data_IF_833676726657
#
_entry.id   IF_833676726657
#
_cell.length_a   1.000
_cell.length_b   1.000
_cell.length_c   1.000
_cell.angle_alpha   90.00
_cell.angle_beta   90.00
_cell.angle_gamma   90.00
#
_symmetry.space_group_name_H-M   'P 1'
#
loop_
_entity.id
_entity.type
_entity.pdbx_description
1 polymer ?
#
# COMPACT_ATOMS: atom_id res chain seq x y z
N UNK A 1 -10.20 -1.09 -24.56
CA UNK A 1 -9.80 0.40 -24.92
C UNK A 1 -11.52 0.74 -25.62
N UNK A 2 -11.50 1.93 -25.69
CA UNK A 2 -12.35 2.80 -26.15
C UNK A 2 -12.07 3.19 -27.34
N UNK A 3 -11.23 2.64 -28.56
CA UNK A 3 -10.89 2.57 -29.83
C UNK A 3 -10.86 3.91 -30.37
N UNK A 4 -9.74 4.27 -31.01
CA UNK A 4 -9.24 5.15 -31.32
C UNK A 4 -10.28 6.14 -31.87
N UNK A 5 -11.22 5.79 -32.49
CA UNK A 5 -12.27 6.36 -33.29
C UNK A 5 -13.84 7.19 -31.72
N UNK A 6 -13.18 8.11 -31.28
CA UNK A 6 -14.17 8.56 -30.16
C UNK A 6 -13.57 8.25 -29.02
N UNK A 7 -12.69 7.25 -28.72
CA UNK A 7 -12.00 7.47 -27.30
C UNK A 7 -11.64 9.10 -26.30
N UNK A 8 -11.22 9.83 -27.08
CA UNK A 8 -11.09 10.95 -26.19
C UNK A 8 -12.03 11.55 -26.00
N UNK A 9 -13.44 11.79 -26.65
CA UNK A 9 -14.62 12.24 -26.58
C UNK A 9 -15.56 11.01 -25.26
N UNK A 10 -15.25 9.81 -25.04
CA UNK A 10 -15.66 9.05 -23.69
C UNK A 10 -14.51 9.89 -22.45
N UNK A 11 -13.17 9.53 -23.09
CA UNK A 11 -12.42 10.12 -21.97
C UNK A 11 -12.82 11.30 -21.03
N UNK A 12 -13.37 12.39 -22.32
CA UNK A 12 -13.25 13.54 -21.92
C UNK A 12 -14.63 13.89 -20.87
N UNK A 13 -15.88 12.95 -21.69
CA UNK A 13 -17.32 12.76 -20.63
C UNK A 13 -16.99 12.10 -19.35
N UNK A 14 -15.84 10.96 -19.32
CA UNK A 14 -15.98 10.55 -17.72
C UNK A 14 -14.91 11.65 -17.02
N UNK A 15 -14.15 12.77 -17.29
CA UNK A 15 -13.67 13.10 -16.50
C UNK A 15 -14.44 14.34 -16.08
N UNK A 16 -14.88 14.85 -17.07
CA UNK A 16 -16.24 15.95 -16.67
C UNK A 16 -16.79 15.48 -15.67
N UNK A 17 -17.33 14.31 -15.21
CA UNK A 17 -18.11 13.66 -14.74
C UNK A 17 -17.00 13.32 -13.51
N UNK A 18 -16.14 13.49 -13.28
CA UNK A 18 -15.13 12.41 -12.11
C UNK A 18 -15.73 10.67 -12.06
N UNK A 19 -16.02 10.33 -13.09
CA UNK A 19 -16.26 9.02 -12.94
C UNK A 19 -15.43 8.10 -13.40
N UNK A 20 -14.93 7.01 -12.64
CA UNK A 20 -13.58 6.08 -12.78
C UNK A 20 -14.01 5.32 -13.77
N UNK A 21 -13.07 4.77 -14.33
CA UNK A 21 -13.07 3.86 -15.42
C UNK A 21 -12.82 2.25 -14.97
N UNK A 22 -13.68 1.39 -14.68
CA UNK A 22 -12.33 0.03 -14.07
C UNK A 22 -13.13 -1.11 -15.71
N UNK A 23 -11.65 -1.45 -16.21
CA UNK A 23 -11.33 -2.26 -16.78
C UNK A 23 -11.28 -3.75 -16.45
N UNK A 24 -12.03 -4.58 -15.89
CA UNK A 24 -11.70 -5.96 -15.56
C UNK A 24 -11.88 -6.93 -16.49
N UNK A 25 -11.05 -7.71 -16.71
CA UNK A 25 -11.04 -9.04 -17.80
C UNK A 25 -12.00 -9.97 -17.16
N UNK A 26 -12.47 -10.58 -18.92
CA UNK A 26 -12.69 -12.29 -19.06
C UNK A 26 -11.86 -13.03 -19.94
N UNK A 27 -10.91 -13.55 -19.05
CA UNK A 27 -10.04 -14.56 -19.93
C UNK A 27 -10.20 -15.63 -20.84
N UNK A 28 -9.80 -15.77 -22.28
CA UNK A 28 -10.05 -17.07 -22.96
C UNK A 28 -9.41 -17.94 -22.61
N UNK A 29 -8.28 -17.84 -21.43
CA UNK A 29 -7.20 -18.91 -21.21
C UNK A 29 -8.08 -20.27 -20.10
N UNK A 30 -8.19 -21.50 -19.94
CA UNK A 30 -8.45 -22.47 -19.13
C UNK A 30 -8.17 -21.95 -17.41
N UNK A 31 -9.04 -21.92 -16.68
CA UNK A 31 -8.21 -21.67 -15.05
C UNK A 31 -6.57 -22.33 -14.98
N UNK A 32 -6.30 -23.63 -15.01
CA UNK A 32 -5.57 -24.24 -14.69
C UNK A 32 -4.37 -23.63 -15.39
N UNK A 33 -4.29 -23.17 -16.78
CA UNK A 33 -3.26 -22.80 -17.51
C UNK A 33 -2.84 -21.37 -17.08
N UNK A 34 -3.91 -20.84 -16.20
CA UNK A 34 -3.60 -19.22 -16.31
C UNK A 34 -2.86 -19.36 -14.54
N UNK A 35 -3.83 -20.10 -13.96
CA UNK A 35 -2.75 -20.65 -12.57
C UNK A 35 -1.64 -20.88 -12.71
N UNK A 36 -1.17 -22.00 -13.36
CA UNK A 36 0.24 -22.49 -13.41
C UNK A 36 1.30 -21.77 -14.21
N UNK A 37 0.95 -20.57 -14.28
CA UNK A 37 1.16 -19.32 -15.78
C UNK A 37 2.24 -19.01 -14.69
N UNK A 38 3.34 -18.32 -13.94
CA UNK A 38 3.76 -17.18 -13.20
C UNK A 38 4.02 -16.18 -13.95
N UNK A 39 3.96 -15.69 -15.34
CA UNK A 39 3.90 -14.54 -16.14
C UNK A 39 2.73 -13.73 -16.05
N UNK A 40 1.77 -14.89 -15.99
CA UNK A 40 0.58 -14.14 -15.89
C UNK A 40 -0.11 -13.65 -17.43
N UNK A 41 -0.58 -12.49 -17.44
CA UNK A 41 -0.93 -11.76 -18.91
C UNK A 41 0.18 -11.38 -19.32
N UNK A 42 -0.12 -11.87 -21.40
CA UNK A 42 1.49 -11.70 -21.65
C UNK A 42 0.75 -11.21 -23.75
N UNK A 43 1.88 -10.70 -23.88
CA UNK A 43 1.64 -10.55 -25.47
C UNK A 43 0.60 -9.81 -25.63
N UNK A 44 0.14 -9.89 -27.23
CA UNK A 44 -1.05 -9.13 -27.13
C UNK A 44 -2.26 -8.99 -26.52
N UNK A 45 -2.83 -9.82 -25.79
CA UNK A 45 -3.95 -9.63 -24.76
C UNK A 45 -3.37 -8.82 -23.79
N UNK A 46 -2.13 -8.44 -22.82
CA UNK A 46 -1.86 -7.59 -21.92
C UNK A 46 -1.54 -6.25 -22.85
N UNK A 47 -1.31 -6.48 -24.08
CA UNK A 47 -1.50 -4.92 -24.45
C UNK A 47 -2.68 -4.68 -25.22
N UNK A 48 -3.95 -4.87 -24.78
CA UNK A 48 -4.94 -4.87 -25.58
C UNK A 48 -5.99 -4.93 -24.19
N UNK A 49 -5.87 -5.39 -23.60
CA UNK A 49 -6.58 -5.63 -22.92
C UNK A 49 -6.05 -4.24 -21.14
N UNK A 50 -5.15 -4.65 -21.36
CA UNK A 50 -4.65 -3.86 -19.68
C UNK A 50 -4.09 -2.17 -20.35
N UNK A 51 -2.74 -2.48 -21.57
CA UNK A 51 -1.59 -1.44 -21.01
C UNK A 51 -2.95 -0.03 -21.90
N UNK A 52 -3.84 -0.63 -23.03
CA UNK A 52 -4.80 0.34 -23.93
C UNK A 52 -5.67 0.99 -22.93
N UNK A 53 -6.30 0.24 -22.39
CA UNK A 53 -7.46 1.02 -21.27
C UNK A 53 -6.41 1.84 -20.29
N UNK A 54 -5.54 1.73 -19.97
CA UNK A 54 -4.55 2.41 -18.86
C UNK A 54 -4.41 3.66 -19.64
N UNK A 55 -4.14 3.44 -20.84
CA UNK A 55 -3.28 4.77 -21.23
C UNK A 55 -4.61 5.77 -21.88
N UNK A 56 -6.03 5.26 -21.68
CA UNK A 56 -7.44 5.79 -21.56
C UNK A 56 -7.85 5.94 -20.14
N UNK A 57 -7.39 5.45 -19.20
CA UNK A 57 -7.09 5.93 -17.58
C UNK A 57 -8.37 4.63 -17.45
N UNK A 58 -8.18 3.95 -18.10
CA UNK A 58 -8.83 2.45 -17.03
C UNK A 58 -8.09 2.32 -15.53
N UNK A 59 -8.84 1.50 -15.18
CA UNK A 59 -7.56 0.65 -14.09
C UNK A 59 -8.61 -0.19 -13.21
N UNK A 60 -7.51 -1.05 -12.56
CA UNK A 60 -8.45 -2.64 -12.20
C UNK A 60 -8.18 -3.68 -12.93
N UNK A 61 -7.24 -4.13 -13.76
CA UNK A 61 -7.59 -4.62 -14.80
C UNK A 61 -7.68 -6.40 -14.00
N UNK A 62 -8.43 -6.50 -13.31
CA UNK A 62 -8.37 -7.84 -12.47
C UNK A 62 -9.31 -9.16 -13.03
N UNK A 63 -8.28 -10.26 -12.90
CA UNK A 63 -9.32 -11.14 -13.98
C UNK A 63 -10.62 -11.88 -12.96
N UNK A 64 -11.63 -11.31 -13.76
CA UNK A 64 -13.13 -11.34 -12.96
C UNK A 64 -13.63 -13.24 -13.72
N UNK A 65 -13.38 -13.04 -14.69
CA UNK A 65 -13.67 -14.50 -14.96
C UNK A 65 -12.41 -15.25 -15.93
N UNK A 66 -12.45 -17.04 -16.08
CA UNK A 66 -12.12 -17.77 -17.10
C UNK A 66 -12.53 -19.01 -17.21
N UNK A 67 -12.20 -19.55 -18.20
CA UNK A 67 -12.59 -20.61 -18.55
C UNK A 67 -12.64 -21.85 -17.93
N UNK A 68 -13.78 -22.79 -17.74
CA UNK A 68 -13.95 -24.14 -17.20
C UNK A 68 -14.19 -24.88 -17.40
N UNK A 69 -14.31 -26.03 -17.54
CA UNK A 69 -15.22 -26.79 -17.83
C UNK A 69 -16.13 -27.99 -16.71
N UNK A 70 -17.60 -27.89 -17.62
CA UNK A 70 -18.55 -28.65 -17.10
C UNK A 70 -18.64 -29.90 -16.67
N UNK A 71 -19.29 -30.25 -15.86
CA UNK A 71 -19.48 -31.88 -15.78
C UNK A 71 -19.30 -32.99 -17.01
N UNK A 72 -19.62 -32.46 -18.33
CA UNK A 72 -19.79 -33.13 -19.70
C UNK A 72 -18.34 -32.70 -19.99
N UNK A 73 -17.82 -31.69 -19.67
CA UNK A 73 -16.41 -31.56 -20.23
C UNK A 73 -16.52 -30.18 -21.04
N UNK A 74 -17.38 -29.34 -21.34
CA UNK A 74 -18.06 -28.24 -22.47
C UNK A 74 -16.99 -27.40 -21.38
N UNK A 75 -16.18 -26.44 -21.81
CA UNK A 75 -15.46 -25.08 -21.54
C UNK A 75 -16.90 -23.90 -21.63
N UNK A 76 -16.91 -23.26 -20.44
CA UNK A 76 -17.39 -22.06 -20.30
C UNK A 76 -16.86 -21.45 -19.12
N UNK A 77 -17.45 -19.87 -19.45
CA UNK A 77 -16.99 -18.92 -18.78
C UNK A 77 -17.40 -19.12 -17.34
N UNK A 78 -16.58 -19.05 -16.50
CA UNK A 78 -17.05 -19.04 -14.63
C UNK A 78 -16.08 -18.03 -14.21
N UNK A 79 -16.97 -17.55 -13.31
CA UNK A 79 -16.36 -16.08 -11.88
C UNK A 79 -15.46 -16.49 -11.40
N UNK A 80 -14.21 -15.83 -11.07
CA UNK A 80 -13.47 -16.10 -10.02
C UNK A 80 -13.80 -15.10 -9.11
N UNK A 81 -14.87 -15.33 -7.87
CA UNK A 81 -15.88 -15.15 -7.14
C UNK A 81 -14.83 -14.20 -6.09
N UNK A 82 -13.59 -14.89 -5.55
CA UNK A 82 -12.41 -13.90 -4.45
C UNK A 82 -12.62 -12.82 -5.56
N UNK A 83 -11.87 -12.41 -6.94
CA UNK A 83 -11.51 -11.21 -7.68
C UNK A 83 -12.81 -10.67 -7.61
N UNK A 84 -14.20 -11.20 -8.02
CA UNK A 84 -15.19 -10.32 -7.78
C UNK A 84 -15.55 -9.45 -6.70
N UNK A 85 -15.43 -10.20 -5.47
CA UNK A 85 -15.90 -9.59 -4.23
C UNK A 85 -14.99 -8.31 -3.93
N UNK A 86 -13.12 -8.77 -4.40
CA UNK A 86 -12.53 -7.59 -4.64
C UNK A 86 -13.06 -6.26 -5.58
N UNK A 87 -12.76 -6.48 -6.39
CA UNK A 87 -13.84 -5.35 -7.30
C UNK A 87 -14.78 -4.72 -6.92
N UNK A 88 -15.76 -5.45 -6.42
CA UNK A 88 -16.80 -5.04 -5.77
C UNK A 88 -16.67 -3.67 -4.52
N UNK A 89 -15.45 -4.73 -3.97
CA UNK A 89 -15.21 -4.00 -2.85
C UNK A 89 -14.46 -2.15 -2.80
N UNK A 90 -13.37 -2.74 -3.72
CA UNK A 90 -12.61 -1.75 -4.59
C UNK A 90 -13.78 -0.33 -5.11
N UNK A 91 -14.49 -0.61 -6.15
CA UNK A 91 -15.64 -0.02 -6.15
C UNK A 91 -16.66 0.79 -5.52
N UNK A 92 -16.65 0.28 -4.26
CA UNK A 92 -17.33 0.35 -2.84
C UNK A 92 -17.03 1.51 -2.37
N UNK A 93 -15.46 1.62 -2.29
CA UNK A 93 -14.60 2.59 -1.84
C UNK A 93 -14.19 3.83 -2.40
N UNK A 94 -14.10 3.50 -3.72
CA UNK A 94 -14.10 4.78 -4.86
C UNK A 94 -15.08 5.30 -4.66
N UNK A 95 -16.60 4.93 -4.65
CA UNK A 95 -17.62 5.59 -4.75
C UNK A 95 -17.71 6.31 -3.08
N UNK A 96 -17.47 5.50 -2.39
CA UNK A 96 -17.33 6.40 -0.54
C UNK A 96 -16.08 7.32 -1.20
N UNK A 97 -15.11 7.22 -1.50
CA UNK A 97 -13.82 8.51 -1.26
C UNK A 97 -14.58 9.70 -1.97
N UNK A 98 -15.39 9.64 -3.27
CA UNK A 98 -15.82 10.66 -4.12
C UNK A 98 -16.91 11.10 -3.28
N UNK A 99 -17.83 10.60 -2.42
CA UNK A 99 -18.57 11.78 -1.51
C UNK A 99 -18.52 11.24 -0.37
N UNK A 100 -17.73 11.17 -0.04
CA UNK A 100 -17.31 11.31 1.31
C UNK A 100 -16.51 13.30 1.63
N UNK A 101 -17.30 13.72 2.51
CA UNK A 101 -16.67 15.70 2.91
C UNK A 101 -15.03 15.56 2.66
N UNK A 102 -14.50 15.98 2.89
CA UNK A 102 -13.09 16.00 2.67
C UNK A 102 -12.84 16.07 4.17
N UNK A 103 -13.37 16.89 4.93
CA UNK A 103 -12.87 16.88 6.53
C UNK A 103 -12.97 15.33 7.56
N UNK A 104 -13.80 14.65 6.45
CA UNK A 104 -14.53 12.86 7.01
C UNK A 104 -13.21 12.13 6.49
N UNK A 105 -12.44 12.42 5.88
CA UNK A 105 -11.53 11.67 4.97
C UNK A 105 -10.45 11.27 5.61
N UNK A 106 -9.84 9.85 5.66
CA UNK A 106 -8.42 9.78 6.28
C UNK A 106 -7.65 9.48 5.36
N UNK A 107 -6.28 10.05 5.38
CA UNK A 107 -4.98 10.15 4.13
C UNK A 107 -4.02 9.50 5.11
N UNK A 108 -3.68 8.60 4.32
CA UNK A 108 -2.12 8.17 4.79
C UNK A 108 -1.39 8.38 3.74
N UNK A 109 -0.14 9.16 4.41
CA UNK A 109 1.27 9.43 3.35
C UNK A 109 2.34 8.28 3.20
N UNK A 110 2.96 7.53 2.72
CA UNK A 110 3.95 7.37 2.72
C UNK A 110 5.25 7.42 1.92
N UNK A 111 6.02 8.14 2.83
CA UNK A 111 7.06 8.86 2.22
C UNK A 111 8.41 7.99 2.73
N UNK A 112 9.65 8.11 0.97
CA UNK A 112 10.73 7.11 0.87
C UNK A 112 12.34 8.45 1.94
N UNK A 113 12.42 7.29 3.30
CA UNK A 113 13.52 7.61 3.88
C UNK A 113 14.48 6.51 4.06
N UNK A 114 16.00 6.95 3.56
CA UNK A 114 16.60 5.73 3.47
C UNK A 114 17.36 5.42 5.35
N UNK A 115 17.61 4.49 5.69
CA UNK A 115 18.29 4.05 7.16
C UNK A 115 19.18 4.94 7.72
N UNK A 116 19.02 5.56 8.25
CA UNK A 116 20.16 6.64 8.70
C UNK A 116 20.54 8.17 7.99
N UNK A 117 19.55 7.96 6.92
CA UNK A 117 19.71 9.45 6.32
C UNK A 117 19.12 10.57 6.59
N UNK A 118 19.53 11.68 6.77
CA UNK A 118 19.75 13.06 7.07
C UNK A 118 18.78 13.84 6.16
N UNK A 119 19.28 13.38 4.44
CA UNK A 119 18.65 13.80 3.35
C UNK A 119 17.10 13.22 3.35
N UNK A 120 16.06 14.12 3.02
CA UNK A 120 15.08 13.57 2.92
C UNK A 120 14.86 14.10 0.87
N UNK A 121 15.36 13.07 0.46
CA UNK A 121 15.64 13.37 -1.15
C UNK A 121 14.84 11.74 -1.56
N UNK A 122 13.94 12.50 -2.28
CA UNK A 122 13.86 11.15 -3.70
C UNK A 122 13.46 11.30 -4.97
N UNK A 123 14.47 10.80 -6.24
CA UNK A 123 14.29 11.12 -7.25
C UNK A 123 14.63 12.40 -7.77
N UNK A 124 15.12 13.49 -6.71
CA UNK A 124 15.32 14.85 -7.09
C UNK A 124 14.09 15.79 -6.33
N UNK A 125 13.17 14.95 -5.76
CA UNK A 125 12.12 15.89 -5.02
C UNK A 125 12.88 16.08 -3.73
N UNK A 126 12.61 17.37 -3.19
CA UNK A 126 12.71 17.55 -1.69
C UNK A 126 11.53 17.34 -0.81
N UNK A 127 11.43 15.92 0.06
CA UNK A 127 10.69 15.09 0.48
C UNK A 127 9.60 16.01 1.61
N UNK A 128 10.55 16.45 2.65
CA UNK A 128 10.22 17.37 3.95
C UNK A 128 9.29 18.65 3.47
N UNK A 129 10.16 20.03 2.17
CA UNK A 129 9.33 20.98 1.80
C UNK A 129 7.87 20.29 1.10
N UNK A 130 8.28 19.26 0.19
CA UNK A 130 6.87 18.94 -0.69
C UNK A 130 5.84 18.47 0.26
N UNK A 131 5.89 17.61 1.14
CA UNK A 131 4.96 17.64 2.25
C UNK A 131 4.54 18.67 3.23
N UNK A 132 5.25 19.28 3.50
CA UNK A 132 4.97 20.47 4.72
C UNK A 132 3.61 21.65 3.69
N UNK A 133 3.99 21.61 2.08
CA UNK A 133 2.89 22.10 1.50
C UNK A 133 1.66 21.33 0.86
N UNK A 134 1.76 19.69 0.85
CA UNK A 134 0.83 18.92 0.80
C UNK A 134 0.06 19.18 1.84
N UNK A 135 0.57 18.81 3.43
CA UNK A 135 -0.66 19.29 4.70
C UNK A 135 -1.26 20.77 4.33
N UNK A 136 -0.47 21.39 3.80
CA UNK A 136 -1.14 22.99 4.16
C UNK A 136 -2.25 23.01 3.25
N UNK A 137 -1.84 22.36 1.97
CA UNK A 137 -2.59 22.16 0.57
C UNK A 137 -3.97 21.22 1.05
N UNK A 138 -3.65 20.59 2.11
CA UNK A 138 -5.06 19.48 2.69
C UNK A 138 -6.01 20.23 3.09
N UNK A 139 -5.24 21.15 4.35
CA UNK A 139 -6.04 21.91 4.96
C UNK A 139 -6.45 23.14 4.40
N UNK A 140 -6.42 23.47 3.53
CA UNK A 140 -7.01 24.28 2.50
C UNK A 140 -8.22 24.16 1.64
N UNK A 141 -7.84 22.77 1.53
CA UNK A 141 -8.83 22.00 0.53
C UNK A 141 -10.20 21.45 1.64
N UNK A 142 -10.03 21.50 3.01
CA UNK A 142 -11.38 21.17 3.96
C UNK A 142 -11.07 20.00 4.46
N UNK A 143 -9.96 19.21 4.35
CA UNK A 143 -9.14 18.41 5.24
C UNK A 143 -9.18 18.51 6.22
N UNK A 144 -9.25 17.77 7.11
CA UNK A 144 -8.93 17.47 8.83
C UNK A 144 -7.68 17.21 9.44
N UNK A 145 -6.93 18.69 9.33
CA UNK A 145 -5.23 18.69 9.27
C UNK A 145 -5.03 19.33 10.79
N UNK A 146 -4.06 18.99 12.08
CA UNK A 146 -3.60 19.54 12.70
C UNK A 146 -2.35 19.31 13.06
N UNK A 147 -1.94 20.25 13.76
CA UNK A 147 -0.50 20.16 14.11
C UNK A 147 0.35 20.35 13.45
N UNK A 148 -0.17 20.78 12.18
CA UNK A 148 1.28 21.35 11.07
C UNK A 148 1.93 22.70 12.12
N UNK A 149 3.27 21.98 12.12
CA UNK A 149 4.26 23.51 12.83
C UNK A 149 4.35 24.46 11.85
N UNK A 150 4.31 25.56 13.01
CA UNK A 150 4.81 27.19 12.13
C UNK A 150 5.72 27.25 10.99
N UNK A 151 6.93 26.64 10.72
CA UNK A 151 7.56 26.75 10.14
C UNK A 151 7.92 25.30 8.99
N UNK A 152 8.46 25.29 7.60
CA UNK A 152 9.28 24.39 7.43
C UNK A 152 10.15 23.91 8.04
N UNK A 153 11.15 24.18 8.48
CA UNK A 153 12.17 23.86 9.09
C UNK A 153 12.11 23.13 10.76
N UNK A 154 10.74 23.64 11.37
CA UNK A 154 10.24 22.87 12.34
C UNK A 154 9.56 21.66 12.15
N UNK A 155 9.12 21.53 10.84
CA UNK A 155 8.54 20.34 10.41
C UNK A 155 9.43 19.17 10.26
N UNK A 156 10.90 19.88 9.32
CA UNK A 156 11.90 19.36 9.00
C UNK A 156 12.50 18.61 9.81
N UNK A 157 12.79 19.27 11.10
CA UNK A 157 13.19 18.93 12.48
C UNK A 157 12.13 17.66 13.10
N UNK A 158 11.02 17.77 13.18
CA UNK A 158 10.27 16.55 13.65
C UNK A 158 10.09 15.55 12.22
N UNK A 159 9.81 15.72 11.39
CA UNK A 159 10.61 14.39 10.48
C UNK A 159 11.73 14.08 10.67
N UNK A 160 12.61 14.60 11.36
CA UNK A 160 13.87 13.42 11.67
C UNK A 160 13.87 13.08 12.90
N UNK A 161 13.24 13.46 13.56
CA UNK A 161 13.01 13.00 15.26
C UNK A 161 11.93 11.72 15.34
N UNK A 162 11.18 11.97 14.65
CA UNK A 162 9.98 11.32 14.81
C UNK A 162 9.83 10.19 13.97
N UNK A 163 9.91 10.75 12.40
CA UNK A 163 9.83 9.85 11.31
C UNK A 163 11.32 9.27 10.80
N UNK A 164 12.06 8.82 11.67
CA UNK A 164 13.42 7.85 11.79
C UNK A 164 13.23 6.37 11.49
N UNK A 165 14.15 6.30 10.19
CA UNK A 165 14.08 4.77 9.82
C UNK A 165 15.32 3.90 10.53
N UNK A 166 15.67 2.90 11.22
CA UNK A 166 16.44 2.37 11.53
C UNK A 166 17.09 1.29 10.67
N UNK A 167 18.37 0.91 10.48
CA UNK A 167 18.72 -0.36 10.05
C UNK A 167 18.69 -1.19 11.44
N UNK A 168 19.06 -2.77 11.33
CA UNK A 168 18.88 -3.87 12.31
C UNK A 168 19.77 -4.02 12.75
N UNK A 169 21.23 -3.07 12.76
CA UNK A 169 21.99 -3.09 13.76
C UNK A 169 21.98 -1.46 14.70
N UNK A 170 21.03 -0.58 14.67
CA UNK A 170 20.95 0.70 15.57
C UNK A 170 20.13 0.38 16.57
N UNK A 171 20.70 -0.93 17.33
CA UNK A 171 19.85 -1.60 18.81
C UNK A 171 19.42 -0.47 19.76
N UNK A 172 20.72 0.60 20.15
CA UNK A 172 20.32 1.52 21.27
C UNK A 172 19.51 3.14 20.72
N UNK A 173 19.64 2.77 19.37
CA UNK A 173 18.19 4.20 18.82
C UNK A 173 16.76 3.39 18.55
N UNK A 174 16.95 2.20 18.23
CA UNK A 174 15.93 1.81 18.19
C UNK A 174 15.11 1.91 19.72
N UNK A 175 15.65 1.34 20.85
CA UNK A 175 15.43 1.63 21.65
C UNK A 175 14.86 2.99 22.59
N UNK A 176 15.96 4.15 21.97
CA UNK A 176 15.24 5.58 22.10
C UNK A 176 14.42 5.60 21.56
N UNK A 177 14.02 5.68 20.34
CA UNK A 177 13.11 5.95 19.79
C UNK A 177 11.67 5.38 20.33
N UNK A 178 11.66 4.24 20.18
CA UNK A 178 10.60 3.29 21.40
C UNK A 178 9.92 4.09 22.62
N UNK A 179 11.02 4.71 23.37
CA UNK A 179 11.19 5.42 24.34
C UNK A 179 10.64 6.74 24.34
N UNK A 180 11.02 7.42 23.53
CA UNK A 180 10.50 8.47 23.73
C UNK A 180 10.38 9.25 21.98
N UNK A 181 10.39 8.48 20.75
CA UNK A 181 9.94 8.69 19.55
C UNK A 181 8.54 8.55 18.97
N UNK A 182 7.68 8.59 20.61
CA UNK A 182 6.13 8.23 19.94
C UNK A 182 6.05 7.34 18.64
N UNK A 183 6.72 6.25 18.92
CA UNK A 183 5.96 5.57 18.01
C UNK A 183 4.32 4.82 17.50
N UNK A 184 3.60 4.47 16.62
CA UNK A 184 2.50 4.00 16.36
C UNK A 184 3.28 2.46 16.61
N UNK A 185 2.08 1.71 17.52
CA UNK A 185 1.92 0.25 18.09
C UNK A 185 0.80 -0.57 17.06
N UNK A 186 1.92 -1.77 16.98
CA UNK A 186 0.32 -2.56 16.70
C UNK A 186 0.52 -4.07 17.44
N UNK A 187 -0.20 -4.30 18.39
CA UNK A 187 0.28 -5.97 18.87
C UNK A 187 -0.50 -6.90 18.54
N UNK A 188 0.66 -8.10 18.67
CA UNK A 188 0.76 -9.36 18.41
C UNK A 188 -0.23 -9.39 17.71
N UNK A 189 -1.34 -9.95 18.70
CA UNK A 189 -3.00 -10.07 18.28
C UNK A 189 -3.00 -9.65 16.58
N UNK A 190 -3.76 -8.30 17.16
CA UNK A 190 -3.87 -8.00 16.23
C UNK A 190 -3.12 -7.40 14.55
N UNK A 191 -1.45 -7.91 14.73
CA UNK A 191 -0.99 -7.88 13.28
C UNK A 191 -1.01 -9.41 12.87
N UNK A 192 -1.37 -10.69 13.75
CA UNK A 192 -1.38 -11.96 13.34
C UNK A 192 -2.80 -11.96 12.65
N UNK A 193 -3.63 -11.39 13.32
CA UNK A 193 -5.10 -11.40 12.47
C UNK A 193 -5.33 -10.92 11.19
N UNK A 194 -4.64 -9.96 11.15
CA UNK A 194 -4.31 -9.11 9.75
C UNK A 194 -3.78 -9.45 8.98
N UNK A 195 -2.52 -10.12 8.94
CA UNK A 195 -1.04 -11.00 8.06
C UNK A 195 -2.34 -12.09 8.16
N UNK A 196 -2.91 -13.36 8.17
CA UNK A 196 -3.44 -13.95 8.00
C UNK A 196 -4.88 -13.59 6.80
N UNK A 197 -5.12 -12.58 6.56
CA UNK A 197 -6.52 -12.34 6.16
C UNK A 197 -5.64 -12.08 4.49
N UNK A 198 -4.48 -11.49 4.75
CA UNK A 198 -3.94 -11.23 3.23
C UNK A 198 -2.73 -12.31 2.39
N UNK A 199 -2.33 -13.11 3.40
CA UNK A 199 -1.07 -14.17 2.92
C UNK A 199 -1.52 -15.12 2.77
N UNK A 200 -1.49 -16.48 2.03
CA UNK A 200 -1.78 -17.46 2.06
C UNK A 200 -0.66 -18.23 3.70
N UNK A 201 -1.04 -19.55 3.85
CA UNK A 201 -0.87 -20.29 4.49
C UNK A 201 0.97 -20.20 4.49
N UNK A 202 1.13 -20.72 3.10
CA UNK A 202 2.53 -21.25 2.58
C UNK A 202 3.21 -19.81 2.29
N UNK A 203 2.61 -18.62 2.29
CA UNK A 203 3.45 -17.24 1.87
C UNK A 203 4.10 -17.26 3.10
N UNK A 204 3.00 -16.97 4.51
CA UNK A 204 3.14 -16.60 5.79
C UNK A 204 4.29 -17.63 6.53
N UNK A 205 4.25 -19.07 6.61
CA UNK A 205 5.45 -19.89 6.32
C UNK A 205 6.71 -19.57 5.43
N UNK A 206 6.93 -18.92 4.12
CA UNK A 206 8.20 -18.11 4.27
C UNK A 206 8.78 -17.28 5.01
N UNK A 207 7.62 -16.36 5.52
CA UNK A 207 7.49 -15.27 6.77
C UNK A 207 8.38 -15.70 7.77
N UNK A 208 7.74 -16.92 8.26
CA UNK A 208 8.00 -17.42 9.99
C UNK A 208 9.21 -18.00 9.35
N UNK A 209 9.44 -18.34 8.41
CA UNK A 209 11.22 -19.44 8.29
C UNK A 209 11.80 -18.59 8.27
N UNK A 210 12.19 -16.83 7.74
CA UNK A 210 13.00 -16.10 7.50
C UNK A 210 13.36 -14.89 9.08
N UNK A 211 12.12 -14.65 8.99
CA UNK A 211 11.86 -13.77 10.25
C UNK A 211 11.55 -14.15 11.97
N UNK A 212 11.40 -15.86 11.97
CA UNK A 212 10.75 -15.81 13.31
C UNK A 212 9.24 -16.08 12.61
N UNK A 213 8.36 -16.44 14.17
CA UNK A 213 7.52 -16.16 14.76
C UNK A 213 7.05 -14.34 14.52
N UNK A 214 5.34 -14.15 14.85
CA UNK A 214 5.55 -12.59 14.57
C UNK A 214 5.03 -12.52 16.59
N UNK A 215 5.75 -11.21 16.37
CA UNK A 215 6.25 -9.98 15.86
C UNK A 215 7.46 -9.95 15.13
N UNK A 216 8.26 -11.29 15.06
CA UNK A 216 9.88 -11.11 15.02
C UNK A 216 10.72 -10.72 15.60
N UNK A 217 11.86 -10.04 15.60
CA UNK A 217 13.03 -9.37 16.28
C UNK A 217 13.00 -8.07 16.15
N UNK A 218 12.45 -7.09 15.03
CA UNK A 218 13.39 -6.41 15.01
C UNK A 218 11.93 -5.27 15.30
N UNK A 219 11.98 -3.82 15.81
CA UNK A 219 10.96 -2.69 16.05
C UNK A 219 10.08 -3.38 16.97
N UNK A 220 10.58 -5.12 17.91
CA UNK A 220 9.41 -5.04 18.79
C UNK A 220 9.69 -4.65 20.06
N UNK A 221 8.74 -4.49 20.92
CA UNK A 221 8.60 -4.13 22.36
C UNK A 221 7.40 -4.55 22.44
N UNK A 222 6.75 -3.84 23.35
CA UNK A 222 5.36 -4.24 24.67
C UNK A 222 4.93 -3.12 24.53
N UNK A 223 3.24 -3.60 24.49
CA UNK A 223 2.14 -2.66 24.70
C UNK A 223 0.96 -3.52 25.71
N UNK A 224 0.67 -3.04 26.61
CA UNK A 224 -0.23 -3.68 27.15
C UNK A 224 -0.18 -5.05 27.98
N UNK A 225 1.67 -5.23 27.96
CA UNK A 225 2.00 -6.38 28.67
C UNK A 225 1.49 -7.23 27.04
N UNK A 226 1.56 -7.05 26.30
CA UNK A 226 1.71 -8.59 24.84
C UNK A 226 2.54 -7.95 23.96
N UNK A 227 3.59 -8.26 23.13
CA UNK A 227 4.76 -8.31 22.58
C UNK A 227 3.81 -7.41 21.01
N UNK A 228 4.61 -6.11 20.75
CA UNK A 228 4.13 -5.06 19.44
C UNK A 228 5.28 -4.74 18.90
N UNK A 229 4.73 -4.58 17.83
CA UNK A 229 5.39 -4.20 16.57
C UNK A 229 5.35 -2.65 16.50
N UNK A 230 6.32 -2.12 16.66
CA UNK A 230 6.65 -0.02 16.59
C UNK A 230 6.94 -0.10 15.56
N UNK A 231 6.54 1.54 15.03
CA UNK A 231 6.93 1.96 13.70
C UNK A 231 6.78 3.99 13.76
N UNK A 232 7.38 4.62 13.09
CA UNK A 232 7.41 5.69 12.60
C UNK A 232 6.17 6.52 11.99
N UNK A 233 5.17 7.14 12.65
CA UNK A 233 3.99 7.54 12.19
C UNK A 233 3.85 8.61 12.72
N UNK A 234 3.49 10.27 12.13
CA UNK A 234 3.67 11.21 12.54
C UNK A 234 1.66 11.49 11.92
N UNK A 235 0.82 11.92 13.55
CA UNK A 235 -0.25 12.60 12.90
C UNK A 235 -0.57 13.87 12.72
N UNK A 236 -1.66 14.05 12.03
CA UNK A 236 -1.63 15.19 11.51
C UNK A 236 -3.50 15.45 11.89
N UNK A 237 -4.10 15.37 12.50
CA UNK A 237 -6.21 14.94 12.69
C UNK A 237 -5.63 13.76 12.03
N UNK A 238 -6.18 14.05 10.54
CA UNK A 238 -7.38 13.02 9.72
C UNK A 238 -5.50 12.17 8.50
N UNK A 239 -4.87 12.96 9.11
CA UNK A 239 -3.88 12.81 8.00
C UNK A 239 -2.56 12.33 8.92
N UNK A 240 -2.04 11.18 8.15
CA UNK A 240 -0.83 10.36 9.12
C UNK A 240 0.18 10.23 7.83
N UNK A 241 1.67 10.90 8.15
CA UNK A 241 2.66 10.38 7.21
C UNK A 241 3.90 9.43 8.25
N UNK A 242 4.12 8.63 7.28
CA UNK A 242 5.02 7.34 7.42
C UNK A 242 6.12 7.43 6.90
N UNK A 243 7.60 7.39 7.14
CA UNK A 243 8.73 6.78 6.46
C UNK A 243 8.26 5.70 5.92
N UNK A 244 8.78 4.85 4.59
CA UNK A 244 9.01 3.50 4.36
C UNK A 244 9.73 2.56 5.04
N UNK A 245 8.87 1.52 5.70
CA UNK A 245 9.81 1.11 6.39
C UNK A 245 10.91 0.21 5.58
N UNK A 246 11.68 -0.31 6.14
CA UNK A 246 13.17 -1.51 5.89
C UNK A 246 12.54 -2.30 4.67
N UNK A 247 12.39 -2.63 3.68
CA UNK A 247 11.69 -3.86 2.83
C UNK A 247 12.72 -5.09 3.43
N UNK A 248 13.64 -5.08 4.00
CA UNK A 248 14.50 -6.41 4.40
C UNK A 248 15.28 -5.65 6.00
N UNK A 249 16.12 -6.30 5.96
CA UNK A 249 17.29 -5.98 7.06
C UNK A 249 18.74 -6.56 6.42
N UNK A 250 19.97 -5.74 6.46
CA UNK A 250 21.36 -6.05 6.02
C UNK A 250 21.35 -6.56 4.55
N UNK A 251 22.13 -7.09 4.23
CA UNK A 251 22.24 -7.24 2.34
C UNK A 251 21.22 -7.73 1.74
N UNK A 252 19.87 -8.15 2.76
CA UNK A 252 19.21 -8.56 2.00
C UNK A 252 17.80 -7.78 1.22
N UNK A 253 18.21 -6.34 2.30
CA UNK A 253 17.61 -4.98 1.19
C UNK A 253 18.13 -4.82 0.04
N UNK A 254 19.05 -4.84 -0.25
CA UNK A 254 19.95 -4.70 -1.56
C UNK A 254 19.36 -5.86 -2.74
N UNK A 255 18.91 -7.12 -2.16
CA UNK A 255 18.58 -7.69 -2.84
C UNK A 255 16.94 -8.26 -3.37
N UNK A 256 16.31 -7.82 -2.25
CA UNK A 256 14.87 -7.15 -2.97
C UNK A 256 14.31 -6.03 -3.59
N UNK A 257 15.47 -5.15 -3.41
CA UNK A 257 15.79 -3.79 -4.70
C UNK A 257 15.64 -4.13 -5.64
N UNK A 258 16.59 -5.28 -6.01
CA UNK A 258 17.39 -5.84 -7.17
C UNK A 258 16.78 -6.98 -7.49
N UNK A 259 15.36 -7.73 -7.17
CA UNK A 259 14.52 -8.58 -7.67
C UNK A 259 14.80 -9.78 -6.98
N UNK A 260 14.96 -9.93 -5.90
CA UNK A 260 15.28 -11.24 -5.41
C UNK A 260 14.16 -11.47 -4.64
N UNK A 261 13.70 -13.06 -5.12
CA UNK A 261 11.80 -13.15 -4.44
C UNK A 261 12.53 -13.53 -2.81
N UNK A 262 12.21 -12.81 -2.06
CA UNK A 262 12.63 -12.82 -0.61
C UNK A 262 11.10 -12.40 0.36
N UNK A 263 10.87 -12.91 1.11
CA UNK A 263 9.42 -12.47 1.89
C UNK A 263 10.23 -11.50 2.89
N UNK A 264 9.03 -10.53 3.17
CA UNK A 264 9.11 -9.04 3.28
C UNK A 264 9.13 -9.35 5.20
N UNK A 265 9.73 -8.80 5.80
CA UNK A 265 9.60 -8.77 7.40
C UNK A 265 8.24 -8.49 8.08
N UNK A 266 8.22 -8.58 9.02
CA UNK A 266 6.80 -8.59 9.82
C UNK A 266 7.05 -6.74 9.69
N UNK A 267 8.11 -6.30 10.51
CA UNK A 267 7.61 -4.88 10.24
C UNK A 267 8.25 -4.09 8.90
N UNK A 268 8.14 -4.35 8.05
CA UNK A 268 7.72 -3.86 6.36
C UNK A 268 6.03 -4.66 6.55
N UNK A 269 5.62 -5.11 6.75
CA UNK A 269 4.51 -5.39 6.41
C UNK A 269 3.08 -4.66 7.39
N UNK A 270 3.42 -4.43 8.55
CA UNK A 270 2.92 -4.27 9.66
C UNK A 270 1.86 -2.60 9.45
N UNK A 271 3.15 -1.47 9.05
CA UNK A 271 2.59 -0.25 8.91
C UNK A 271 1.30 -0.34 7.89
N UNK A 272 1.91 -0.74 6.55
CA UNK A 272 0.61 -1.39 5.62
C UNK A 272 -0.60 -1.62 6.09
N UNK A 273 -0.91 -2.92 6.81
CA UNK A 273 -1.96 -3.74 7.50
C UNK A 273 -2.46 -2.73 8.24
N UNK A 274 -1.78 -1.75 9.03
CA UNK A 274 -2.52 -0.74 10.10
C UNK A 274 -3.16 0.72 9.78
N UNK A 275 -2.18 0.89 8.07
CA UNK A 275 -3.14 2.19 7.12
C UNK A 275 -4.22 1.06 6.65
N UNK A 276 -4.53 0.02 6.70
CA UNK A 276 -5.85 -0.12 6.38
C UNK A 276 -6.68 -0.78 7.60
N UNK A 277 -6.26 -1.41 8.73
CA UNK A 277 -7.64 -1.78 9.79
C UNK A 277 -6.90 -1.20 10.90
N UNK A 278 -5.85 -0.83 11.34
CA UNK A 278 -6.19 0.38 12.16
C UNK A 278 -6.34 1.50 12.19
N UNK A 279 -5.81 2.39 11.21
CA UNK A 279 -6.13 3.53 10.99
C UNK A 279 -7.54 3.75 9.77
N UNK A 280 -7.79 2.57 9.25
CA UNK A 280 -8.75 2.86 8.63
C UNK A 280 -8.46 3.91 7.15
N UNK A 281 -7.52 4.21 6.21
CA UNK A 281 -7.64 4.95 5.53
C UNK A 281 -8.18 4.85 4.25
N UNK A 282 -8.67 6.23 4.37
CA UNK A 282 -9.43 6.20 2.82
C UNK A 282 -9.13 6.09 1.00
N UNK A 283 -7.99 6.80 1.83
CA UNK A 283 -6.60 6.49 0.23
C UNK A 283 -5.43 6.83 0.90
N UNK A 284 -4.36 6.26 0.65
CA UNK A 284 -2.82 5.77 0.39
C UNK A 284 -2.22 6.88 -0.89
N UNK A 285 -1.72 7.34 -0.39
CA UNK A 285 -0.19 8.17 -1.41
C UNK A 285 1.13 7.76 -1.14
N UNK A 286 1.57 7.69 -1.81
CA UNK A 286 3.16 7.09 -1.88
C UNK A 286 3.52 7.94 -2.76
N UNK A 287 4.64 8.39 -1.77
CA UNK A 287 5.52 9.71 -2.36
C UNK A 287 6.99 9.41 -2.78
#
# INVERSE_FOLDING_TARGET
PMGRLGGDRAVKWLEERNIPLFCPLTLLQKRQEWEADPRGLTGSYLSASVVLPEIDGGGRPEVLSVQDADENGYYQFVPVDDRVDDLVEAICRQVKLQRMPNRDKRIAVVYLKGPGQSALTAAGLEVAPSLYELLKRLKAEGYTVEGIPETEKEFEAMLQREGSVFGSYAKGRIAEFMATGHPEWIKKSDYEAWVQKVLTPEKYAEVVERYGEAPGSYMVGEQDGEPALAFACLHFGNVVLMPQPPAASGDDEFKIVHGAKVAPPHAYMAPYLWIQNGFKADALIHF
#
